data_IF_251312632565
#
_entry.id   IF_251312632565
#
_cell.length_a   1.000
_cell.length_b   1.000
_cell.length_c   1.000
_cell.angle_alpha   90.00
_cell.angle_beta   90.00
_cell.angle_gamma   90.00
#
_symmetry.space_group_name_H-M   'P 1'
#
loop_
_entity.id
_entity.type
_entity.pdbx_description
1 polymer ?
#
# COMPACT_ATOMS: atom_id res chain seq x y z
N UNK A 1 45.29 10.55 -51.60
CA UNK A 1 44.41 11.86 -51.16
C UNK A 1 43.39 10.68 -50.23
N UNK A 2 43.81 11.25 -49.06
CA UNK A 2 43.24 10.57 -47.86
C UNK A 2 41.91 10.82 -47.22
N UNK A 3 40.36 10.71 -47.57
CA UNK A 3 39.85 10.60 -47.37
C UNK A 3 39.52 10.48 -45.65
N UNK A 4 39.49 11.57 -44.64
CA UNK A 4 39.16 11.41 -43.01
C UNK A 4 37.68 11.38 -43.01
N UNK A 5 36.91 10.13 -42.46
CA UNK A 5 35.65 10.11 -41.81
C UNK A 5 35.49 10.50 -40.71
N UNK A 6 34.66 11.60 -40.48
CA UNK A 6 34.34 12.04 -39.21
C UNK A 6 32.93 10.99 -38.90
N UNK A 7 33.24 9.97 -37.47
CA UNK A 7 32.52 9.41 -36.87
C UNK A 7 31.43 10.35 -35.88
N UNK A 8 30.35 10.85 -36.41
CA UNK A 8 29.43 11.49 -35.68
C UNK A 8 28.86 10.42 -34.31
N UNK A 9 29.41 10.38 -33.25
CA UNK A 9 28.84 9.21 -31.93
C UNK A 9 27.10 10.24 -31.81
N UNK A 10 26.46 9.88 -32.12
CA UNK A 10 25.01 10.39 -31.85
C UNK A 10 24.90 9.75 -30.38
N UNK A 11 25.10 10.19 -29.19
CA UNK A 11 24.87 10.04 -27.61
C UNK A 11 23.05 9.74 -28.15
N UNK A 12 23.21 8.30 -27.96
CA UNK A 12 21.11 8.06 -27.66
C UNK A 12 21.21 7.92 -26.02
N UNK A 13 20.04 9.54 -26.52
CA UNK A 13 19.60 9.49 -24.75
C UNK A 13 18.22 8.71 -24.78
N UNK A 14 18.83 7.63 -23.69
CA UNK A 14 18.00 6.73 -22.96
C UNK A 14 16.86 7.00 -22.97
N UNK A 15 15.08 7.38 -23.07
CA UNK A 15 14.43 8.11 -22.34
C UNK A 15 13.82 7.15 -21.27
N UNK A 16 14.45 7.78 -20.55
CA UNK A 16 14.18 7.28 -18.91
C UNK A 16 12.00 6.99 -18.84
N UNK A 17 11.60 6.17 -18.81
CA UNK A 17 10.61 5.89 -18.61
C UNK A 17 9.80 6.56 -17.70
N UNK A 18 9.52 7.88 -18.05
CA UNK A 18 8.37 8.56 -16.67
C UNK A 18 7.05 7.46 -16.15
N UNK A 19 7.23 7.44 -14.80
CA UNK A 19 6.16 6.79 -14.10
C UNK A 19 4.45 7.56 -14.81
N UNK A 20 3.54 6.55 -15.74
CA UNK A 20 2.50 7.48 -16.06
C UNK A 20 2.14 8.14 -14.99
N UNK A 21 1.43 9.24 -15.31
CA UNK A 21 0.87 9.58 -14.30
C UNK A 21 -0.64 9.63 -14.45
N UNK A 22 -1.56 9.50 -12.91
CA UNK A 22 -2.53 9.24 -12.97
C UNK A 22 -3.27 10.27 -13.59
N UNK A 23 -4.34 9.54 -14.50
CA UNK A 23 -5.30 11.48 -15.12
C UNK A 23 -5.95 11.66 -13.62
N UNK A 24 -6.40 12.69 -13.63
CA UNK A 24 -6.71 13.55 -12.88
C UNK A 24 -6.43 13.78 -11.22
N UNK A 25 -5.06 13.22 -11.25
CA UNK A 25 -4.67 13.20 -9.92
C UNK A 25 -4.23 14.88 -9.13
N UNK A 26 -4.78 14.47 -8.07
CA UNK A 26 -4.81 15.95 -6.93
C UNK A 26 -3.85 15.53 -6.12
N UNK A 27 -2.75 16.21 -5.88
CA UNK A 27 -1.73 16.57 -4.88
C UNK A 27 -2.42 17.09 -3.78
N UNK A 28 -2.88 16.03 -2.61
CA UNK A 28 -3.42 16.42 -1.54
C UNK A 28 -2.54 16.97 -0.30
N UNK A 29 -1.49 15.98 -0.59
CA UNK A 29 -0.25 16.11 0.63
C UNK A 29 0.94 15.95 0.21
N UNK A 30 1.54 17.00 0.68
CA UNK A 30 3.31 16.72 0.37
C UNK A 30 4.14 17.70 1.19
N UNK A 31 4.58 17.27 2.40
CA UNK A 31 4.69 16.93 4.08
C UNK A 31 5.73 15.60 4.27
N UNK A 32 7.17 16.25 4.63
CA UNK A 32 7.85 15.31 5.92
C UNK A 32 8.23 14.33 4.70
N UNK A 33 8.56 14.35 3.81
CA UNK A 33 8.81 13.05 2.94
C UNK A 33 7.95 12.22 1.65
N UNK A 34 6.64 12.40 2.55
CA UNK A 34 5.53 11.91 2.15
C UNK A 34 4.22 12.65 1.24
N UNK A 35 4.38 12.26 0.36
CA UNK A 35 3.00 12.67 -0.87
C UNK A 35 2.12 11.84 -0.62
N UNK A 36 1.00 11.96 -0.79
CA UNK A 36 -0.33 11.58 -1.36
C UNK A 36 -1.13 12.57 -2.05
N UNK A 37 -1.45 11.59 -3.41
CA UNK A 37 -2.26 12.12 -4.10
C UNK A 37 -4.05 11.69 -3.93
N UNK A 38 -4.57 11.97 -4.22
CA UNK A 38 -6.31 11.52 -4.47
C UNK A 38 -6.63 11.70 -5.84
N UNK A 39 -7.73 10.81 -6.31
CA UNK A 39 -8.15 11.30 -7.92
C UNK A 39 -9.66 10.40 -7.41
N UNK A 40 -10.55 11.04 -8.71
CA UNK A 40 -11.84 10.68 -8.85
C UNK A 40 -12.02 9.32 -9.82
N UNK A 41 -12.37 8.53 -9.19
CA UNK A 41 -12.79 7.08 -10.76
C UNK A 41 -14.37 7.21 -10.62
N UNK A 42 -14.44 7.21 -12.17
CA UNK A 42 -15.69 7.72 -12.77
C UNK A 42 -16.93 6.57 -12.02
N UNK A 43 -16.30 5.13 -11.98
CA UNK A 43 -17.18 4.14 -11.53
C UNK A 43 -17.07 4.37 -9.62
N UNK A 44 -16.69 4.79 -8.93
CA UNK A 44 -16.04 4.90 -7.77
C UNK A 44 -16.80 6.30 -6.76
N UNK A 45 -17.81 5.98 -5.74
CA UNK A 45 -17.62 7.62 -5.13
C UNK A 45 -17.08 7.96 -4.53
N UNK A 46 -16.58 7.46 -3.79
CA UNK A 46 -15.10 7.81 -3.14
C UNK A 46 -13.99 7.86 -3.64
N UNK A 47 -12.98 9.04 -3.21
CA UNK A 47 -11.61 9.39 -3.92
C UNK A 47 -10.69 7.64 -3.59
N UNK A 48 -9.78 7.48 -5.14
CA UNK A 48 -8.70 6.83 -4.49
C UNK A 48 -7.46 7.54 -4.26
N UNK A 49 -6.87 6.75 -3.10
CA UNK A 49 -5.28 7.51 -2.93
C UNK A 49 -4.42 7.07 -3.21
N UNK A 50 -3.48 7.82 -3.74
CA UNK A 50 -1.79 7.07 -3.74
C UNK A 50 -0.94 7.67 -2.97
N UNK A 51 0.11 7.40 -1.97
CA UNK A 51 0.83 7.71 -1.51
C UNK A 51 2.04 7.09 -1.50
N UNK A 52 3.01 7.77 -0.97
CA UNK A 52 4.53 7.18 -1.25
C UNK A 52 5.91 8.35 -0.57
N UNK A 53 6.54 7.58 0.11
CA UNK A 53 8.01 7.74 0.77
C UNK A 53 9.01 7.16 0.21
N UNK A 54 10.09 7.23 0.81
CA UNK A 54 11.11 6.68 0.94
C UNK A 54 11.79 6.77 2.60
N UNK A 55 12.48 5.72 2.71
CA UNK A 55 12.77 5.24 4.70
C UNK A 55 14.50 4.21 4.15
N UNK A 56 15.21 4.70 4.48
CA UNK A 56 16.70 4.16 4.66
C UNK A 56 16.87 3.39 5.35
N UNK A 57 16.25 2.15 5.41
CA UNK A 57 15.76 0.57 6.05
C UNK A 57 16.31 -0.12 4.70
N UNK A 58 16.79 -1.06 5.14
CA UNK A 58 16.55 -2.53 3.72
C UNK A 58 15.16 -2.37 2.97
N UNK A 59 15.07 -2.90 2.45
CA UNK A 59 13.77 -2.86 1.58
C UNK A 59 12.80 -4.37 2.57
N UNK A 60 13.67 -5.69 2.75
CA UNK A 60 13.15 -6.42 3.63
C UNK A 60 12.33 -6.13 4.89
N UNK A 61 13.23 -5.09 5.43
CA UNK A 61 12.62 -4.49 6.90
C UNK A 61 11.33 -3.70 6.44
N UNK A 62 10.96 -2.86 5.33
CA UNK A 62 9.85 -2.85 4.91
C UNK A 62 8.89 -3.57 5.02
N UNK A 63 9.37 -4.25 3.75
CA UNK A 63 8.47 -5.56 3.94
C UNK A 63 7.60 -6.18 4.73
N UNK A 64 8.49 -6.99 6.03
CA UNK A 64 8.14 -7.37 7.05
C UNK A 64 7.30 -6.78 7.79
N UNK A 65 7.63 -5.35 7.97
CA UNK A 65 6.63 -4.63 8.94
C UNK A 65 4.76 -4.43 8.11
N UNK A 66 4.81 -4.64 7.21
CA UNK A 66 3.56 -4.93 6.42
C UNK A 66 2.93 -6.12 6.36
N UNK A 67 3.62 -7.12 6.50
CA UNK A 67 3.41 -8.68 6.60
C UNK A 67 3.35 -9.32 7.98
N UNK A 68 3.74 -8.55 8.93
CA UNK A 68 3.71 -8.67 10.17
C UNK A 68 2.28 -8.46 10.81
N UNK A 69 0.94 -9.37 10.05
CA UNK A 69 0.01 -9.39 10.70
C UNK A 69 -0.90 -9.25 12.09
N UNK A 70 0.39 -10.21 12.72
CA UNK A 70 -0.48 -10.07 14.20
C UNK A 70 0.17 -9.03 15.11
N UNK A 71 1.01 -8.34 14.35
CA UNK A 71 1.52 -7.02 15.05
C UNK A 71 0.74 -5.58 14.32
N UNK A 72 -0.19 -5.97 13.61
CA UNK A 72 -0.87 -4.65 12.57
C UNK A 72 -1.33 -3.38 14.15
N UNK A 73 -2.34 -4.38 14.30
CA UNK A 73 -3.12 -3.44 15.57
C UNK A 73 -2.58 -2.62 16.11
N UNK A 74 -1.10 -3.06 16.94
CA UNK A 74 -0.11 -2.10 17.64
C UNK A 74 0.23 -0.68 16.45
N UNK A 75 0.16 -0.65 15.22
CA UNK A 75 0.93 0.61 14.61
C UNK A 75 -0.14 0.74 13.52
N UNK A 76 -1.15 -0.28 13.01
CA UNK A 76 -2.23 0.48 11.78
C UNK A 76 -2.94 1.36 12.63
N UNK A 77 -2.92 2.70 11.78
CA UNK A 77 -4.12 3.55 12.28
C UNK A 77 -6.06 2.83 12.23
N UNK A 78 -6.18 2.70 13.15
CA UNK A 78 -7.77 2.41 13.12
C UNK A 78 -8.24 0.81 13.22
N UNK A 79 -7.01 -0.18 13.26
CA UNK A 79 -7.30 -1.16 13.01
C UNK A 79 -7.39 -1.75 14.57
N UNK A 80 -8.63 -2.34 14.84
CA UNK A 80 -9.67 -2.84 15.94
C UNK A 80 -8.63 -4.04 16.11
N UNK A 81 -9.05 -5.03 15.08
CA UNK A 81 -8.72 -6.27 15.16
C UNK A 81 -8.45 -7.08 14.23
N UNK A 82 -7.27 -7.99 13.75
CA UNK A 82 -6.80 -8.64 12.44
C UNK A 82 -6.60 -9.94 13.34
N UNK A 83 -7.17 -11.15 12.08
CA UNK A 83 -6.99 -12.78 12.44
C UNK A 83 -6.50 -13.33 11.05
N UNK A 84 -5.26 -13.90 10.76
CA UNK A 84 -4.99 -14.73 9.74
C UNK A 84 -6.30 -15.64 9.42
N UNK A 85 -6.43 -15.77 8.71
CA UNK A 85 -7.90 -17.14 7.78
C UNK A 85 -7.03 -18.12 7.37
N UNK A 86 -5.94 -18.22 6.82
CA UNK A 86 -4.90 -18.44 5.69
C UNK A 86 -3.59 -18.15 5.29
N UNK A 87 -2.65 -18.85 5.11
CA UNK A 87 -1.25 -18.19 4.88
C UNK A 87 -0.79 -19.23 4.17
N UNK A 88 -0.32 -19.10 3.01
CA UNK A 88 1.21 -19.90 2.32
C UNK A 88 2.04 -19.14 2.04
N UNK A 89 3.08 -19.13 2.40
CA UNK A 89 4.39 -18.45 2.70
C UNK A 89 5.30 -18.98 1.12
N UNK A 90 5.08 -20.16 0.74
CA UNK A 90 5.44 -20.24 -0.82
C UNK A 90 4.66 -19.85 -2.06
N UNK A 91 3.50 -20.01 -1.94
CA UNK A 91 2.84 -18.96 -2.94
C UNK A 91 2.72 -17.66 -2.76
N UNK A 92 2.91 -17.02 -1.35
CA UNK A 92 2.30 -16.03 -1.55
C UNK A 92 1.25 -15.47 -1.49
N UNK A 93 0.30 -16.11 -1.35
CA UNK A 93 -1.68 -16.58 -0.87
C UNK A 93 -1.62 -16.69 0.60
N UNK A 94 -2.60 -15.25 0.80
CA UNK A 94 -2.88 -15.39 1.98
C UNK A 94 -4.61 -14.80 2.60
N UNK A 95 -5.31 -15.10 3.41
CA UNK A 95 -6.50 -14.25 3.76
C UNK A 95 -6.63 -13.78 4.60
N UNK A 96 -7.12 -12.61 5.06
CA UNK A 96 -7.62 -12.34 6.67
C UNK A 96 -8.82 -11.71 6.74
N UNK A 97 -9.40 -11.58 8.18
CA UNK A 97 -10.23 -10.95 8.86
C UNK A 97 -9.67 -9.56 9.14
N UNK A 98 -10.49 -8.43 9.18
CA UNK A 98 -10.14 -7.66 9.98
C UNK A 98 -11.07 -7.15 10.37
N UNK A 99 -11.12 -6.23 11.80
CA UNK A 99 -12.20 -5.33 12.31
C UNK A 99 -11.14 -3.56 12.03
N UNK A 100 -12.09 -2.87 11.33
CA UNK A 100 -11.69 -1.31 11.47
C UNK A 100 -12.79 -0.70 12.35
N UNK A 101 -11.64 -0.14 13.50
CA UNK A 101 -12.33 0.87 14.63
C UNK A 101 -12.53 2.30 14.25
N UNK A 102 -13.83 2.54 13.75
CA UNK A 102 -14.47 3.25 13.34
C UNK A 102 -14.39 4.75 14.14
N UNK A 103 -14.74 5.80 14.06
CA UNK A 103 -14.95 7.19 15.44
C UNK A 103 -16.26 6.96 15.46
N UNK A 104 -16.68 7.15 16.99
CA UNK A 104 -18.07 7.03 17.38
C UNK A 104 -18.86 8.62 16.60
N UNK A 105 -20.08 8.14 16.01
CA UNK A 105 -21.07 7.59 16.30
C UNK A 105 -21.34 6.37 15.27
N UNK A 106 -20.23 6.10 14.40
CA UNK A 106 -20.24 5.35 13.20
C UNK A 106 -19.86 4.15 14.29
N UNK A 107 -20.73 3.05 13.26
CA UNK A 107 -20.26 1.20 13.50
C UNK A 107 -19.11 1.00 12.74
N UNK A 108 -18.17 -0.01 13.74
CA UNK A 108 -17.04 -0.42 12.98
C UNK A 108 -17.40 -1.52 11.71
N UNK A 109 -16.52 -1.24 11.11
CA UNK A 109 -16.38 -2.34 9.83
C UNK A 109 -15.60 -3.57 10.04
N UNK A 110 -15.99 -4.37 9.47
CA UNK A 110 -15.31 -5.88 9.25
C UNK A 110 -15.45 -6.37 7.68
N UNK A 111 -14.24 -6.65 7.57
CA UNK A 111 -13.67 -7.15 5.76
C UNK A 111 -13.14 -8.76 5.93
N UNK A 112 -12.89 -9.48 4.92
CA UNK A 112 -12.35 -10.70 4.16
C UNK A 112 -11.76 -9.92 3.73
N UNK A 113 -10.22 -10.26 3.63
CA UNK A 113 -9.15 -9.45 2.87
C UNK A 113 -8.95 -11.14 2.20
N UNK A 114 -8.26 -11.15 0.71
CA UNK A 114 -7.11 -12.15 0.38
C UNK A 114 -6.19 -11.40 -0.76
N UNK A 115 -5.68 -11.80 -0.40
CA UNK A 115 -3.98 -11.32 -0.69
C UNK A 115 -3.18 -11.56 -1.54
N UNK A 116 -1.97 -10.96 -2.03
CA UNK A 116 -0.74 -11.97 -2.93
C UNK A 116 0.10 -11.36 -2.80
N UNK A 117 1.62 -11.82 -2.45
CA UNK A 117 2.56 -11.71 -2.08
C UNK A 117 3.24 -11.56 -3.10
N UNK A 118 4.08 -10.78 -3.47
CA UNK A 118 4.26 -10.99 -5.37
C UNK A 118 6.14 -10.21 -5.17
N UNK A 119 6.86 -10.85 -6.00
CA UNK A 119 8.06 -10.09 -6.39
C UNK A 119 8.71 -10.51 -7.78
N UNK A 120 8.88 -9.27 -8.61
CA UNK A 120 8.76 -9.22 -9.46
C UNK A 120 10.32 -9.70 -9.93
N UNK A 121 10.95 -9.65 -11.63
CA UNK A 121 12.14 -10.21 -12.00
C UNK A 121 13.29 -9.19 -11.41
N UNK A 122 12.91 -7.26 -11.28
CA UNK A 122 13.36 -6.10 -11.19
C UNK A 122 13.56 -6.36 -9.78
N UNK A 123 13.12 -7.04 -8.48
CA UNK A 123 13.20 -7.02 -7.46
C UNK A 123 12.50 -6.20 -6.43
N UNK A 124 11.55 -5.68 -7.32
CA UNK A 124 9.75 -4.73 -6.75
C UNK A 124 9.23 -6.50 -6.14
N UNK A 125 8.58 -5.56 -4.81
CA UNK A 125 7.78 -6.58 -4.04
C UNK A 125 6.95 -5.75 -4.00
N UNK A 126 5.59 -6.58 -4.29
CA UNK A 126 4.43 -6.09 -3.94
C UNK A 126 3.42 -6.97 -3.27
N UNK A 127 2.90 -6.49 -2.57
CA UNK A 127 1.39 -6.83 -1.55
C UNK A 127 -0.14 -6.43 -2.17
N UNK A 128 -0.78 -6.89 -2.95
CA UNK A 128 -2.08 -6.97 -3.45
C UNK A 128 -2.74 -7.38 -2.45
N UNK A 129 -3.97 -6.31 -2.33
CA UNK A 129 -5.33 -6.64 -1.34
C UNK A 129 -6.73 -6.60 -2.11
N UNK A 130 -7.67 -7.77 -1.46
CA UNK A 130 -9.07 -7.18 -2.44
C UNK A 130 -10.17 -7.40 -1.26
N UNK A 131 -10.86 -6.79 -0.71
CA UNK A 131 -12.14 -7.36 -0.32
C UNK A 131 -12.96 -8.55 -1.06
N UNK A 132 -13.43 -9.71 -0.48
CA UNK A 132 -13.78 -11.08 -0.55
C UNK A 132 -15.01 -10.83 0.66
N UNK A 133 -16.36 -11.45 -0.31
CA UNK A 133 -17.70 -11.55 0.41
C UNK A 133 -18.16 -12.49 1.22
N UNK A 134 -17.02 -13.32 1.08
CA UNK A 134 -17.05 -14.90 1.61
C UNK A 134 -15.76 -15.42 2.43
N UNK A 135 -16.04 -16.06 3.06
CA UNK A 135 -14.61 -16.69 3.96
C UNK A 135 -14.88 -16.56 5.67
N UNK A 136 -15.57 -15.67 6.31
CA UNK A 136 -16.00 -15.67 7.49
C UNK A 136 -16.79 -14.99 7.76
N UNK A 137 -17.81 -15.37 8.90
CA UNK A 137 -19.21 -15.25 9.07
C UNK A 137 -19.62 -13.62 9.38
N UNK A 138 -20.59 -13.23 9.33
CA UNK A 138 -21.39 -11.93 9.62
C UNK A 138 -21.81 -11.78 11.00
N UNK A 139 -21.34 -9.98 11.37
CA UNK A 139 -21.26 -10.10 12.86
C UNK A 139 -22.19 -8.72 12.60
N UNK A 140 -23.57 -8.67 13.40
CA UNK A 140 -24.63 -7.85 13.56
C UNK A 140 -24.01 -6.39 13.78
N UNK A 141 -22.78 -6.68 14.81
CA UNK A 141 -22.35 -5.52 15.69
C UNK A 141 -21.29 -4.42 14.30
N UNK A 142 -20.93 -5.51 13.55
CA UNK A 142 -20.43 -4.68 12.05
C UNK A 142 -20.79 -4.17 11.16
N UNK A 143 -20.49 -3.68 9.91
CA UNK A 143 -20.67 -3.17 8.70
C UNK A 143 -20.07 -3.88 7.65
N UNK A 144 -20.53 -4.94 6.96
CA UNK A 144 -19.61 -5.99 6.20
C UNK A 144 -18.92 -4.48 5.00
N UNK A 145 -17.68 -4.59 4.71
CA UNK A 145 -17.27 -3.57 3.66
C UNK A 145 -16.68 -4.56 2.71
N UNK A 146 -17.43 -4.42 1.33
CA UNK A 146 -17.76 -5.32 0.10
C UNK A 146 -16.66 -4.60 -0.30
N UNK A 147 -16.22 -3.88 -0.56
CA UNK A 147 -15.47 -2.94 -1.94
C UNK A 147 -14.43 -2.22 -1.62
N UNK A 148 -13.19 -3.08 -1.06
CA UNK A 148 -11.70 -3.03 -0.89
C UNK A 148 -10.58 -3.38 -2.11
N UNK A 149 -10.18 -2.59 -2.47
CA UNK A 149 -8.80 -2.88 -3.02
C UNK A 149 -7.26 -2.04 -2.44
N UNK A 150 -6.57 -2.91 -2.00
CA UNK A 150 -5.40 -1.59 -1.27
C UNK A 150 -4.13 -2.73 -1.82
N UNK A 151 -2.89 -2.18 -1.94
CA UNK A 151 -1.20 -2.25 -2.41
C UNK A 151 -0.52 -1.66 -1.42
N UNK A 152 0.79 -2.64 -1.69
CA UNK A 152 1.62 -1.83 -1.34
C UNK A 152 3.03 -2.12 -2.43
N UNK A 153 4.25 -1.31 -2.68
CA UNK A 153 4.74 -1.32 -3.55
C UNK A 153 6.05 -1.09 -3.05
N UNK A 154 7.12 -2.02 -3.00
CA UNK A 154 8.64 -1.43 -2.09
C UNK A 154 9.09 -1.30 -3.46
N UNK A 155 9.69 -0.75 -3.86
CA UNK A 155 11.32 -0.48 -4.88
C UNK A 155 12.64 -0.18 -3.85
N UNK A 156 13.47 -1.30 -4.03
CA UNK A 156 14.86 -0.85 -3.75
C UNK A 156 15.94 0.13 -4.04
N UNK A 157 15.83 1.00 -3.75
CA UNK A 157 16.86 2.42 -4.14
C UNK A 157 18.02 2.13 -3.73
N UNK A 158 18.93 1.14 -2.96
CA UNK A 158 20.19 0.81 -2.32
C UNK A 158 19.71 -0.17 -1.01
N UNK A 159 21.24 -1.01 -0.42
CA UNK A 159 21.35 -1.82 0.59
C UNK A 159 19.94 -1.23 1.50
N UNK A 160 20.69 0.01 2.42
CA UNK A 160 19.86 0.18 2.99
C UNK A 160 18.78 1.92 3.03
N UNK A 161 17.97 1.73 1.93
CA UNK A 161 17.33 2.58 0.72
C UNK A 161 15.91 2.00 -0.01
N UNK A 162 14.84 2.24 0.78
CA UNK A 162 13.62 1.36 -0.14
C UNK A 162 12.56 2.79 -0.40
N UNK A 163 11.98 2.70 -1.17
CA UNK A 163 11.05 3.84 -1.57
C UNK A 163 9.47 2.72 -1.42
N UNK A 164 8.91 2.96 -0.32
CA UNK A 164 7.29 2.50 -0.66
C UNK A 164 6.01 3.36 -0.54
N UNK A 165 5.82 2.71 -1.36
CA UNK A 165 4.28 3.69 -2.25
C UNK A 165 2.74 1.76 -1.77
N UNK A 166 1.96 3.09 -1.41
CA UNK A 166 0.54 2.37 -1.18
C UNK A 166 -0.35 2.96 -2.23
N UNK A 167 -1.31 2.38 -2.62
CA UNK A 167 -2.32 2.44 -3.31
C UNK A 167 -3.92 2.00 -2.41
N UNK A 168 -4.70 2.47 -2.61
CA UNK A 168 -6.10 2.21 -1.75
C UNK A 168 -7.12 2.47 -2.41
N UNK A 169 -8.79 1.78 -1.94
CA UNK A 169 -9.88 2.28 -2.35
C UNK A 169 -10.76 1.30 -1.58
N UNK A 170 -11.35 2.20 -0.76
CA UNK A 170 -12.44 1.71 0.51
C UNK A 170 -13.40 1.88 0.43
N UNK A 171 -14.74 1.67 -0.34
CA UNK A 171 -16.24 2.39 0.22
C UNK A 171 -17.12 1.91 1.24
N UNK A 172 -16.93 2.56 2.27
CA UNK A 172 -17.17 2.24 3.71
C UNK A 172 -18.07 1.66 4.39
N UNK A 173 -19.34 2.13 3.52
CA UNK A 173 -20.60 1.44 3.00
C UNK A 173 -21.23 2.06 3.85
N UNK A 174 -22.80 1.97 3.78
CA UNK A 174 -24.17 2.84 4.66
C UNK A 174 -23.79 4.37 4.08
N UNK A 175 -24.75 4.99 5.35
CA UNK A 175 -25.05 6.40 4.73
C UNK A 175 -23.74 7.14 5.63
N UNK A 176 -22.68 7.25 5.18
CA UNK A 176 -21.50 8.13 5.63
C UNK A 176 -21.59 9.54 4.55
N UNK A 177 -21.65 10.38 5.11
CA UNK A 177 -21.76 11.56 4.37
C UNK A 177 -19.89 11.57 3.40
N UNK A 178 -20.28 11.55 2.38
CA UNK A 178 -19.00 11.44 1.00
C UNK A 178 -17.48 12.51 1.66
N UNK A 179 -17.91 13.45 1.85
CA UNK A 179 -17.08 14.76 2.60
C UNK A 179 -16.49 14.07 3.49
N UNK A 180 -17.18 13.19 4.70
CA UNK A 180 -15.85 13.09 5.71
C UNK A 180 -15.28 11.88 5.46
N UNK A 181 -15.71 10.75 4.34
CA UNK A 181 -14.83 9.70 3.82
C UNK A 181 -14.15 10.42 2.75
N UNK A 182 -13.87 11.11 2.21
CA UNK A 182 -13.18 11.75 1.11
C UNK A 182 -11.70 12.57 2.05
N UNK A 183 -12.04 12.93 3.53
CA UNK A 183 -11.07 13.95 4.05
C UNK A 183 -10.07 12.33 5.10
N UNK A 184 -10.86 11.13 5.54
CA UNK A 184 -10.16 10.07 5.73
C UNK A 184 -8.93 9.90 4.91
N UNK A 185 -9.29 9.44 3.62
CA UNK A 185 -9.03 8.79 2.35
C UNK A 185 -7.31 10.03 2.28
N UNK A 186 -7.52 11.29 2.81
CA UNK A 186 -6.08 12.07 2.07
C UNK A 186 -5.32 11.86 3.73
N UNK A 187 -6.06 11.38 4.72
CA UNK A 187 -5.41 11.94 5.92
C UNK A 187 -4.38 10.03 6.83
N UNK A 188 -5.74 9.38 6.26
CA UNK A 188 -5.28 7.92 6.90
C UNK A 188 -3.63 7.58 6.07
N UNK A 189 -3.45 7.47 4.57
CA UNK A 189 -2.28 7.30 4.10
C UNK A 189 -1.35 7.72 4.07
N UNK A 190 -0.95 9.36 4.74
CA UNK A 190 0.24 10.04 5.61
C UNK A 190 0.20 9.56 6.48
N UNK A 191 -0.71 9.05 7.64
CA UNK A 191 -0.48 9.04 9.66
C UNK A 191 0.19 7.31 9.11
N UNK A 192 -0.57 6.53 7.84
CA UNK A 192 -0.02 5.33 8.25
C UNK A 192 1.60 5.15 7.14
N UNK A 193 2.16 6.22 6.62
CA UNK A 193 3.92 6.33 6.46
C UNK A 193 4.12 7.06 7.59
N UNK A 194 3.70 7.62 8.58
CA UNK A 194 4.09 8.18 9.43
C UNK A 194 4.72 7.63 10.41
N UNK A 195 3.77 6.45 10.95
CA UNK A 195 3.43 5.69 11.94
C UNK A 195 4.78 4.28 11.36
N UNK A 196 5.02 3.59 10.21
CA UNK A 196 5.32 2.91 9.57
C UNK A 196 6.92 3.61 9.60
N UNK A 197 6.88 4.76 9.50
CA UNK A 197 8.89 5.52 9.72
C UNK A 197 8.84 4.86 11.35
N UNK A 198 8.32 5.35 12.43
CA UNK A 198 8.32 5.58 13.86
C UNK A 198 8.12 3.65 13.94
N UNK A 199 7.69 2.69 13.43
CA UNK A 199 8.05 1.27 13.75
C UNK A 199 9.57 0.92 13.22
N UNK A 200 9.81 1.45 11.99
CA UNK A 200 11.08 0.95 11.43
C UNK A 200 12.25 1.54 12.16
N UNK A 201 12.01 2.35 12.66
CA UNK A 201 13.08 3.13 13.72
C UNK A 201 13.09 2.16 14.80
N UNK A 202 12.05 1.19 15.58
CA UNK A 202 12.54 0.86 16.53
C UNK A 202 13.19 -0.67 16.41
N UNK A 203 13.66 -0.99 15.14
CA UNK A 203 14.29 -2.20 15.05
C UNK A 203 15.24 -1.68 14.26
N UNK A 204 16.46 -3.01 13.73
CA UNK A 204 17.17 -2.67 13.36
C UNK A 204 17.81 -4.60 12.17
N UNK A 205 17.16 -4.73 13.15
CA UNK A 205 17.06 -6.76 12.85
C UNK A 205 16.27 -6.77 11.00
N UNK A 206 17.16 -7.47 10.09
CA UNK A 206 16.36 -7.55 8.84
C UNK A 206 16.10 -8.83 9.00
N UNK A 207 14.70 -9.21 8.74
CA UNK A 207 14.00 -9.94 9.28
C UNK A 207 14.20 -10.92 7.59
N UNK A 208 14.00 -12.19 7.95
CA UNK A 208 13.75 -13.19 7.04
C UNK A 208 12.61 -13.41 5.97
N UNK A 209 12.36 -12.74 4.85
CA UNK A 209 11.04 -12.78 4.17
C UNK A 209 10.26 -14.05 4.23
N UNK A 210 8.90 -14.34 3.59
CA UNK A 210 8.53 -15.62 3.33
C UNK A 210 8.76 -16.04 1.60
N UNK A 211 9.11 -17.81 1.26
CA UNK A 211 9.56 -18.00 0.44
C UNK A 211 8.97 -17.19 -0.94
N UNK A 212 8.04 -16.56 -1.51
CA UNK A 212 7.42 -16.19 -2.70
C UNK A 212 7.88 -14.84 -2.59
N UNK A 213 8.74 -14.05 -1.87
CA UNK A 213 9.21 -12.99 -1.64
C UNK A 213 11.01 -12.79 -1.55
N UNK A 214 11.44 -13.99 -1.61
CA UNK A 214 12.97 -14.19 -1.92
C UNK A 214 13.85 -14.29 -3.27
#
# INVERSE_FOLDING_TARGET
MKKVILMICAVAFAAAAQPKSVPNAKLSINKNNIKVWTYQDKNNPVFLYKAETTYDVPTEQAVHLIIDVDNAVKWVPYMGNVKVLSRDDKKGDFTLYMVLDFPFPLKDRDLVVQGKMIREANGQITIKNKAIQKGYPLNPDYVRLTHYEGDWTFNRLGEKKVKVSTYGYANPEGSIPLTFVNMFVQQQPYQMLQKMKLELNKSSTVPVLPEALR
#
